data_IF_444638015074
#
_entry.id   IF_444638015074
#
_cell.length_a   1.000
_cell.length_b   1.000
_cell.length_c   1.000
_cell.angle_alpha   90.00
_cell.angle_beta   90.00
_cell.angle_gamma   90.00
#
_symmetry.space_group_name_H-M   'P 1'
#
loop_
_entity.id
_entity.type
_entity.pdbx_description
1 polymer ?
#
# COMPACT_ATOMS: atom_id res chain seq x y z
N UNK A 1 -71.24 5.50 -43.60
CA UNK A 1 -69.89 6.39 -42.94
C UNK A 1 -69.48 5.70 -41.68
N UNK A 2 -70.60 5.41 -40.95
CA UNK A 2 -70.38 5.14 -39.67
C UNK A 2 -69.69 3.47 -39.58
N UNK A 3 -69.67 2.65 -40.04
CA UNK A 3 -69.07 1.23 -40.35
C UNK A 3 -67.52 1.80 -40.91
N UNK A 4 -67.21 2.94 -41.45
CA UNK A 4 -66.09 3.47 -41.60
C UNK A 4 -65.00 3.69 -40.45
N UNK A 5 -65.69 5.02 -39.72
CA UNK A 5 -65.17 5.36 -38.32
C UNK A 5 -64.98 4.76 -37.51
N UNK A 6 -65.99 3.42 -37.18
CA UNK A 6 -65.24 2.18 -36.31
C UNK A 6 -63.95 1.54 -36.88
N UNK A 7 -63.91 1.01 -38.35
CA UNK A 7 -62.71 0.40 -38.56
C UNK A 7 -61.85 1.31 -38.42
N UNK A 8 -61.48 2.91 -39.15
CA UNK A 8 -60.44 3.74 -38.63
C UNK A 8 -59.80 3.42 -37.13
N UNK A 9 -60.90 3.83 -36.75
CA UNK A 9 -60.30 3.62 -34.67
C UNK A 9 -60.05 2.56 -34.79
N UNK A 10 -60.46 0.66 -34.99
CA UNK A 10 -59.94 -0.45 -34.84
C UNK A 10 -58.22 -0.28 -35.66
N UNK A 11 -58.03 0.09 -36.70
CA UNK A 11 -57.29 0.39 -37.39
C UNK A 11 -55.95 1.35 -36.60
N UNK A 12 -56.28 2.36 -36.05
CA UNK A 12 -55.59 2.96 -35.24
C UNK A 12 -54.97 2.48 -33.69
N UNK A 13 -56.44 2.03 -33.37
CA UNK A 13 -56.05 0.97 -31.73
C UNK A 13 -55.21 -0.09 -32.26
N UNK A 14 -55.04 -0.62 -33.17
CA UNK A 14 -53.90 -1.72 -33.46
C UNK A 14 -52.71 -1.10 -34.04
N UNK A 15 -52.39 -0.09 -34.73
CA UNK A 15 -51.06 0.24 -35.07
C UNK A 15 -50.20 1.11 -33.49
N UNK A 16 -51.29 2.01 -32.55
CA UNK A 16 -51.07 2.05 -31.42
C UNK A 16 -49.87 0.66 -30.48
N UNK A 17 -51.43 -0.05 -30.70
CA UNK A 17 -50.67 -1.57 -29.95
C UNK A 17 -49.78 -1.70 -30.40
N UNK A 18 -49.78 -2.49 -31.71
CA UNK A 18 -47.97 -2.26 -32.27
C UNK A 18 -46.57 -1.39 -31.57
N UNK A 19 -47.22 -0.27 -32.11
CA UNK A 19 -45.95 1.12 -31.84
C UNK A 19 -45.40 0.35 -29.91
N UNK A 20 -46.49 0.40 -28.99
CA UNK A 20 -46.60 -0.15 -27.76
C UNK A 20 -46.07 -1.12 -27.39
N UNK A 21 -46.14 -2.01 -27.93
CA UNK A 21 -45.12 -3.16 -28.27
C UNK A 21 -43.79 -3.25 -28.75
N UNK A 22 -44.02 -2.82 -29.45
CA UNK A 22 -41.97 -2.35 -30.20
C UNK A 22 -41.41 -1.77 -28.80
N UNK A 23 -41.42 -0.18 -28.80
CA UNK A 23 -41.07 0.24 -27.51
C UNK A 23 -41.09 -0.69 -26.58
N UNK A 24 -41.85 -1.70 -26.07
CA UNK A 24 -41.62 -1.82 -24.55
C UNK A 24 -40.50 -3.46 -24.83
N UNK A 25 -40.40 -3.94 -26.42
CA UNK A 25 -39.52 -4.49 -26.35
C UNK A 25 -38.05 -3.79 -26.90
N UNK A 26 -37.81 -2.52 -27.02
CA UNK A 26 -36.75 -2.00 -27.21
C UNK A 26 -36.60 -1.87 -25.54
N UNK A 27 -37.27 -0.66 -24.74
CA UNK A 27 -37.04 -0.95 -23.31
C UNK A 27 -36.24 -2.03 -22.41
N UNK A 28 -37.20 -3.19 -22.87
CA UNK A 28 -36.15 -4.32 -22.01
C UNK A 28 -34.79 -4.92 -22.92
N UNK A 29 -34.71 -4.44 -24.00
CA UNK A 29 -33.13 -4.58 -24.80
C UNK A 29 -31.87 -3.57 -24.00
N UNK A 30 -32.17 -2.34 -24.03
CA UNK A 30 -31.96 -1.15 -23.58
C UNK A 30 -31.49 -1.82 -21.87
N UNK A 31 -32.37 -1.95 -20.94
CA UNK A 31 -31.95 -2.65 -20.01
C UNK A 31 -31.35 -3.71 -19.82
N UNK A 32 -31.19 -4.71 -20.63
CA UNK A 32 -30.50 -6.45 -20.57
C UNK A 32 -28.67 -4.77 -21.03
N UNK A 33 -28.71 -4.59 -21.79
CA UNK A 33 -27.26 -3.81 -22.84
C UNK A 33 -27.06 -2.69 -21.36
N UNK A 34 -27.84 -1.87 -20.86
CA UNK A 34 -27.41 -1.25 -19.86
C UNK A 34 -26.55 -2.02 -18.10
N UNK A 35 -27.88 -3.00 -17.92
CA UNK A 35 -27.06 -4.26 -16.65
C UNK A 35 -25.91 -4.98 -17.61
N UNK A 36 -25.79 -5.21 -18.82
CA UNK A 36 -24.17 -5.70 -19.35
C UNK A 36 -23.04 -5.17 -18.94
N UNK A 37 -23.13 -3.57 -19.03
CA UNK A 37 -22.34 -2.46 -19.68
C UNK A 37 -22.10 -2.33 -18.00
N UNK A 38 -23.09 -1.84 -17.33
CA UNK A 38 -22.86 -1.79 -15.66
C UNK A 38 -22.11 -2.87 -15.13
N UNK A 39 -22.04 -4.41 -15.21
CA UNK A 39 -21.39 -5.30 -15.27
C UNK A 39 -20.10 -5.36 -15.62
N UNK A 40 -19.75 -4.67 -16.75
CA UNK A 40 -18.63 -4.94 -17.36
C UNK A 40 -17.72 -3.35 -16.65
N UNK A 41 -18.46 -2.60 -16.68
CA UNK A 41 -18.04 -1.51 -15.78
C UNK A 41 -17.46 -1.53 -14.45
N UNK A 42 -18.24 -2.73 -13.81
CA UNK A 42 -18.02 -2.84 -12.51
C UNK A 42 -16.43 -3.67 -12.71
N UNK A 43 -16.41 -4.58 -13.68
CA UNK A 43 -15.26 -5.82 -14.07
C UNK A 43 -14.40 -5.00 -15.00
N UNK A 44 -14.12 -3.64 -15.42
CA UNK A 44 -13.15 -3.39 -15.86
C UNK A 44 -12.71 -3.12 -14.76
N UNK A 45 -11.40 -3.63 -14.22
CA UNK A 45 -10.45 -3.00 -13.83
C UNK A 45 -10.00 -1.50 -13.93
N UNK A 46 -10.20 -0.95 -12.56
CA UNK A 46 -9.45 0.40 -12.72
C UNK A 46 -8.17 0.16 -12.95
N UNK A 47 -7.79 0.35 -14.43
CA UNK A 47 -6.51 0.35 -14.99
C UNK A 47 -6.05 1.68 -14.02
N UNK A 48 -5.23 1.75 -13.41
CA UNK A 48 -4.65 2.91 -12.84
C UNK A 48 -3.61 3.99 -13.45
N UNK A 49 -3.94 4.73 -13.91
CA UNK A 49 -2.89 5.84 -15.19
C UNK A 49 -1.63 5.79 -14.84
N UNK A 50 -1.23 5.48 -16.45
CA UNK A 50 0.36 5.53 -16.17
C UNK A 50 1.11 6.38 -15.42
N UNK A 51 1.28 7.55 -15.15
CA UNK A 51 1.21 8.22 -14.30
C UNK A 51 1.20 8.38 -13.35
N UNK A 52 -0.10 7.66 -12.42
CA UNK A 52 -0.25 7.19 -11.25
C UNK A 52 0.91 5.63 -10.66
N UNK A 53 1.42 4.98 -11.70
CA UNK A 53 2.29 4.13 -11.64
C UNK A 53 3.56 4.71 -11.75
N UNK A 54 4.14 5.23 -11.96
CA UNK A 54 5.46 5.94 -12.35
C UNK A 54 5.33 6.76 -11.34
N UNK A 55 4.55 7.44 -10.16
CA UNK A 55 4.68 8.11 -9.39
C UNK A 55 4.17 7.01 -7.71
N UNK A 56 3.98 6.15 -8.18
CA UNK A 56 4.19 5.08 -7.16
C UNK A 56 5.46 4.34 -6.98
N UNK A 57 6.38 4.57 -8.30
CA UNK A 57 7.28 3.41 -8.19
C UNK A 57 8.73 4.54 -7.94
N UNK A 58 8.23 5.37 -8.25
CA UNK A 58 9.40 6.40 -7.69
C UNK A 58 9.23 6.82 -6.04
N UNK A 59 7.86 6.42 -6.00
CA UNK A 59 7.86 6.84 -4.00
C UNK A 59 8.36 5.46 -3.33
N UNK A 60 8.15 4.45 -3.93
CA UNK A 60 8.45 3.09 -3.60
C UNK A 60 10.01 3.41 -3.17
N UNK A 61 10.99 3.80 -4.16
CA UNK A 61 12.19 3.86 -4.52
C UNK A 61 12.82 4.73 -3.13
N UNK A 62 12.06 5.94 -2.97
CA UNK A 62 12.56 6.54 -2.03
C UNK A 62 12.42 6.39 -0.83
N UNK A 63 11.06 5.64 -0.24
CA UNK A 63 10.74 5.18 0.68
C UNK A 63 12.28 3.72 1.02
N UNK A 64 12.13 3.09 0.32
CA UNK A 64 13.01 2.11 -0.47
C UNK A 64 14.78 2.85 0.56
N UNK A 65 15.33 3.85 -0.19
CA UNK A 65 16.29 4.39 -0.15
C UNK A 65 16.45 4.89 1.48
N UNK A 66 15.12 5.99 1.99
CA UNK A 66 15.30 6.68 3.02
C UNK A 66 15.52 5.53 4.51
N UNK A 67 14.40 4.12 4.30
CA UNK A 67 14.47 3.31 5.00
C UNK A 67 15.62 2.53 5.51
N UNK A 68 16.88 2.34 4.49
CA UNK A 68 18.17 1.28 4.13
C UNK A 68 18.93 2.40 5.24
N UNK A 69 18.91 3.68 4.75
CA UNK A 69 19.70 4.50 5.25
C UNK A 69 19.27 4.39 7.19
N UNK A 70 18.39 4.79 7.14
CA UNK A 70 17.48 4.27 8.62
C UNK A 70 18.04 3.29 9.50
N UNK A 71 17.65 2.17 8.32
CA UNK A 71 18.16 0.67 9.02
C UNK A 71 19.71 0.64 9.33
N UNK A 72 20.37 0.91 8.40
CA UNK A 72 21.90 1.04 9.01
C UNK A 72 22.34 2.04 9.89
N UNK A 73 21.55 3.13 10.31
CA UNK A 73 21.96 4.63 11.00
C UNK A 73 21.92 3.86 12.28
N UNK A 74 20.30 2.71 12.50
CA UNK A 74 19.96 2.07 13.74
C UNK A 74 20.74 0.68 14.09
N UNK A 75 21.58 -0.06 12.80
CA UNK A 75 22.39 -0.95 13.49
C UNK A 75 23.82 -0.41 13.54
N UNK A 76 23.96 0.67 13.35
CA UNK A 76 24.58 0.69 13.63
C UNK A 76 25.64 1.76 15.07
N UNK A 77 24.41 2.46 15.27
CA UNK A 77 23.73 2.52 17.19
C UNK A 77 24.21 1.69 18.06
N UNK A 78 23.54 0.90 17.44
CA UNK A 78 23.43 -0.51 18.18
C UNK A 78 25.04 -1.27 18.52
N UNK A 79 25.58 -1.20 17.46
CA UNK A 79 27.02 -1.80 17.48
C UNK A 79 27.53 -0.84 18.70
N UNK A 80 27.65 0.39 18.00
CA UNK A 80 28.28 1.55 19.02
C UNK A 80 27.55 1.18 20.54
N UNK A 81 26.73 1.38 20.42
CA UNK A 81 26.11 0.59 21.99
C UNK A 81 26.90 -0.34 22.65
N UNK A 82 26.60 -1.11 21.83
CA UNK A 82 27.16 -2.55 22.61
C UNK A 82 28.80 -2.58 22.90
N UNK A 83 29.70 -1.90 21.96
CA UNK A 83 31.13 -1.94 22.31
C UNK A 83 31.63 -0.50 23.32
N UNK A 84 30.73 0.36 23.72
CA UNK A 84 30.35 0.95 24.77
C UNK A 84 30.72 0.72 26.23
N UNK A 85 29.22 -0.76 26.20
CA UNK A 85 29.48 -1.07 27.18
C UNK A 85 30.34 -2.64 27.09
N UNK A 86 31.29 -3.26 26.52
CA UNK A 86 31.78 -3.51 26.56
C UNK A 86 33.16 -3.16 27.15
N UNK A 87 33.49 -2.19 27.02
CA UNK A 87 34.49 -1.07 27.36
C UNK A 87 34.64 -1.24 28.88
N UNK A 88 33.40 -0.85 29.50
CA UNK A 88 32.92 -0.61 30.58
C UNK A 88 33.57 -1.54 31.49
N UNK A 89 32.76 -2.40 31.11
CA UNK A 89 32.57 -4.39 31.39
C UNK A 89 34.27 -4.52 31.89
N UNK A 90 35.15 -4.70 30.71
CA UNK A 90 36.67 -4.51 30.55
C UNK A 90 37.45 -3.52 31.88
N UNK A 91 37.07 -2.37 31.75
CA UNK A 91 37.84 -1.28 32.69
C UNK A 91 37.07 -1.94 34.27
N UNK A 92 36.25 -2.38 34.24
CA UNK A 92 35.52 -2.43 35.83
C UNK A 92 35.92 -4.03 35.86
N UNK A 93 36.59 -5.12 34.95
CA UNK A 93 37.08 -6.28 35.06
C UNK A 93 38.71 -6.23 35.46
N UNK A 94 39.42 -4.82 34.94
CA UNK A 94 40.96 -4.80 35.07
C UNK A 94 40.84 -3.68 36.22
N UNK A 95 40.23 -2.78 37.01
CA UNK A 95 40.68 -1.59 37.81
C UNK A 95 40.69 -1.81 39.50
N UNK A 96 41.66 -2.62 40.25
CA UNK A 96 41.98 -2.11 41.31
C UNK A 96 41.46 -1.27 41.79
N UNK A 97 40.79 -1.70 43.26
CA UNK A 97 39.84 -1.01 44.16
C UNK A 97 40.47 0.01 44.94
N UNK A 98 39.99 1.16 44.58
CA UNK A 98 39.61 2.69 44.69
C UNK A 98 39.15 3.72 44.50
N UNK A 99 38.65 3.71 43.39
CA UNK A 99 37.74 4.78 42.70
C UNK A 99 36.30 4.41 42.06
N UNK A 100 35.74 4.36 43.37
CA UNK A 100 34.38 3.87 43.18
C UNK A 100 33.36 5.13 43.55
N UNK A 101 33.82 6.75 43.54
CA UNK A 101 32.80 7.56 43.72
C UNK A 101 32.14 8.33 42.40
N UNK A 102 33.04 7.99 41.09
CA UNK A 102 32.47 8.71 39.83
C UNK A 102 31.18 7.41 38.89
N UNK A 103 31.07 6.54 39.41
CA UNK A 103 30.85 5.42 38.58
C UNK A 103 29.13 5.43 38.45
N UNK A 104 28.07 5.92 39.21
CA UNK A 104 26.84 5.63 38.61
C UNK A 104 26.43 6.48 37.45
N UNK A 105 26.45 7.54 37.21
CA UNK A 105 26.08 8.23 36.10
C UNK A 105 26.98 7.94 34.72
N UNK A 106 27.90 7.03 34.91
CA UNK A 106 28.36 6.50 33.87
C UNK A 106 27.56 5.43 33.06
N UNK A 107 27.42 4.07 34.34
CA UNK A 107 26.50 3.05 33.62
C UNK A 107 25.28 3.68 33.60
N UNK A 108 24.35 4.76 33.95
CA UNK A 108 23.42 5.08 33.77
C UNK A 108 23.23 5.22 32.22
N UNK A 109 24.12 6.34 32.22
CA UNK A 109 24.25 6.93 30.72
C UNK A 109 24.30 5.75 29.44
N UNK A 110 24.93 4.75 29.29
CA UNK A 110 25.26 3.80 28.78
C UNK A 110 23.88 3.18 28.69
N UNK A 111 23.65 2.81 29.70
CA UNK A 111 21.97 1.93 29.57
C UNK A 111 20.78 2.67 28.70
N UNK A 112 20.82 4.01 28.79
CA UNK A 112 20.38 4.80 28.28
C UNK A 112 20.76 4.84 26.84
N UNK A 113 21.94 4.71 26.49
CA UNK A 113 22.17 4.40 25.07
C UNK A 113 21.92 3.51 24.44
N UNK A 114 21.93 2.52 25.28
CA UNK A 114 21.60 0.68 24.95
C UNK A 114 19.99 0.96 24.46
N UNK A 115 19.21 1.66 25.33
CA UNK A 115 18.12 1.28 25.29
C UNK A 115 17.23 2.51 24.45
N UNK A 116 18.17 3.38 24.10
CA UNK A 116 17.74 4.28 22.55
C UNK A 116 17.98 3.38 21.43
N UNK A 117 19.14 2.94 21.75
CA UNK A 117 18.98 1.78 20.25
C UNK A 117 18.43 0.68 20.27
N UNK A 118 18.15 0.34 21.18
CA UNK A 118 16.65 -0.38 20.83
C UNK A 118 15.67 -0.18 20.53
N UNK A 119 14.99 0.96 20.87
CA UNK A 119 14.25 2.13 20.22
C UNK A 119 14.28 2.17 18.47
N UNK A 120 15.06 2.37 18.36
CA UNK A 120 15.48 2.55 16.94
C UNK A 120 15.69 1.43 15.76
N UNK A 121 15.84 0.19 16.49
CA UNK A 121 15.74 -1.40 15.86
C UNK A 121 14.49 -1.45 15.49
N UNK A 122 13.66 -1.18 17.07
CA UNK A 122 11.67 -1.86 16.62
C UNK A 122 11.51 -0.45 15.93
N UNK A 123 11.67 0.73 15.64
CA UNK A 123 11.29 1.71 14.73
C UNK A 123 11.27 1.45 13.34
N UNK A 124 12.58 0.82 13.02
CA UNK A 124 12.83 0.31 11.78
C UNK A 124 12.09 -1.23 11.69
N UNK A 125 11.95 -1.75 12.18
CA UNK A 125 11.21 -3.13 12.08
C UNK A 125 9.76 -3.13 12.36
N UNK A 126 9.12 -2.09 13.01
CA UNK A 126 7.41 -1.48 13.08
C UNK A 126 7.36 -0.77 11.19
N UNK A 127 8.61 -0.33 10.73
CA UNK A 127 8.06 0.40 9.59
C UNK A 127 8.89 -0.71 8.74
N UNK A 128 9.49 -1.23 9.01
CA UNK A 128 9.38 -2.06 7.62
C UNK A 128 8.49 -3.52 7.48
N UNK A 129 7.40 -3.72 8.69
CA UNK A 129 6.46 -4.50 8.54
C UNK A 129 5.17 -3.25 8.09
N UNK A 130 5.02 -2.44 8.31
CA UNK A 130 4.19 -1.25 7.59
C UNK A 130 4.74 -1.01 6.62
N UNK A 131 5.34 -1.22 5.86
CA UNK A 131 5.76 -0.73 4.06
C UNK A 131 5.49 -2.21 3.59
N UNK A 132 6.18 -2.95 4.05
CA UNK A 132 5.46 -4.41 3.40
C UNK A 132 4.82 -3.92 2.70
N UNK A 133 3.73 -4.39 4.13
CA UNK A 133 1.94 -4.89 3.99
C UNK A 133 1.29 -3.44 2.93
N UNK A 134 1.68 -2.40 3.14
CA UNK A 134 0.96 -1.78 2.42
C UNK A 134 1.55 -1.45 0.78
N UNK A 135 2.95 -1.68 0.38
CA UNK A 135 2.77 -2.08 -0.81
C UNK A 135 2.98 -3.49 -1.60
N UNK A 136 2.43 -4.09 -0.69
CA UNK A 136 1.65 -5.56 -1.15
C UNK A 136 0.23 -5.28 -1.22
N UNK A 137 -0.35 -4.74 -0.51
CA UNK A 137 -1.66 -4.14 -0.31
C UNK A 137 -2.10 -3.48 -1.74
N UNK A 138 -1.23 -2.46 -2.20
CA UNK A 138 -1.27 -1.42 -3.20
C UNK A 138 -1.11 -2.42 -4.51
N UNK A 139 -0.16 -3.38 -4.50
CA UNK A 139 -0.09 -4.12 -5.56
C UNK A 139 -1.01 -5.24 -6.09
N UNK A 140 -1.59 -5.70 -5.12
CA UNK A 140 -2.84 -6.88 -5.19
C UNK A 140 -3.76 -6.08 -5.48
N UNK A 141 -4.12 -4.89 -5.09
CA UNK A 141 -5.18 -3.63 -5.37
C UNK A 141 -5.08 -3.36 -7.25
N UNK A 142 -3.72 -2.96 -7.63
CA UNK A 142 -3.64 -2.68 -8.82
C UNK A 142 -3.68 -3.68 -9.69
N UNK A 143 -3.44 -5.28 -9.25
CA UNK A 143 -2.88 -6.12 -10.04
C UNK A 143 -1.78 -6.35 -10.54
N UNK A 144 -0.36 -5.51 -9.68
CA UNK A 144 0.81 -4.53 -10.30
C UNK A 144 2.03 -5.22 -9.35
N UNK A 145 2.49 -6.51 -9.00
CA UNK A 145 4.13 -6.80 -8.75
C UNK A 145 4.78 -5.92 -9.43
N UNK A 146 5.13 -5.79 -10.54
CA UNK A 146 6.08 -4.90 -10.82
C UNK A 146 6.07 -3.51 -10.62
N UNK A 147 5.48 -2.58 -9.47
CA UNK A 147 5.57 -2.24 -8.01
C UNK A 147 6.69 -1.77 -7.41
N UNK A 148 6.69 -3.27 -6.92
CA UNK A 148 7.71 -3.74 -6.18
C UNK A 148 8.99 -4.21 -5.97
N UNK A 149 9.19 -4.52 -7.71
CA UNK A 149 10.35 -5.32 -8.26
C UNK A 149 11.39 -4.21 -8.71
N UNK A 150 12.15 -4.04 -7.86
CA UNK A 150 13.63 -2.88 -7.90
C UNK A 150 14.62 -3.24 -7.17
N UNK A 151 14.88 -4.22 -6.56
CA UNK A 151 16.05 -4.45 -6.21
C UNK A 151 17.00 -5.66 -6.37
N UNK A 152 16.68 -6.90 -7.24
CA UNK A 152 17.60 -7.86 -7.59
C UNK A 152 18.67 -7.79 -8.66
N UNK A 153 19.26 -6.51 -8.94
CA UNK A 153 19.97 -6.31 -9.82
C UNK A 153 21.43 -5.68 -9.64
N UNK A 154 21.40 -5.20 -8.14
CA UNK A 154 22.47 -4.34 -7.64
C UNK A 154 22.86 -4.90 -6.25
N UNK A 155 23.71 -6.26 -6.15
CA UNK A 155 24.45 -6.96 -5.37
C UNK A 155 25.15 -7.96 -5.86
N UNK A 156 25.80 -7.30 -7.00
CA UNK A 156 26.96 -8.33 -7.93
C UNK A 156 27.85 -7.64 -8.28
N UNK A 157 28.65 -7.20 -7.65
CA UNK A 157 29.96 -6.80 -7.47
C UNK A 157 30.71 -6.38 -6.62
#
# INVERSE_FOLDING_TARGET
EEAEKYRKRRDTTVDNDKQLRLAVQEIEQLRIALRKAEEHARHQSYEAPPELIDLLKRTYHIEETAFEQKRKSAETAMLTAKDQMNKISKMQKGFFGAVRIAHTGCMDNISELINAAKERLAEVHDEYEEREQRWNRIASLLDRNDLISSSTLINGN
#
